data_IF_322382715103
#
_entry.id   IF_322382715103
#
_cell.length_a   1.000
_cell.length_b   1.000
_cell.length_c   1.000
_cell.angle_alpha   90.00
_cell.angle_beta   90.00
_cell.angle_gamma   90.00
#
_symmetry.space_group_name_H-M   'P 1'
#
loop_
_entity.id
_entity.type
_entity.pdbx_description
1 polymer ?
#
# COMPACT_ATOMS: atom_id res chain seq x y z
N UNK A 1 -25.81 6.57 -7.06
CA UNK A 1 -25.60 5.83 -8.11
C UNK A 1 -24.32 6.51 -9.01
N UNK A 2 -24.37 7.34 -9.19
CA UNK A 2 -22.85 8.10 -10.08
C UNK A 2 -21.88 8.23 -9.26
N UNK A 3 -22.23 8.45 -7.46
CA UNK A 3 -20.75 8.71 -6.84
C UNK A 3 -20.40 7.20 -6.44
N UNK A 4 -20.78 6.15 -6.40
CA UNK A 4 -20.73 5.03 -5.84
C UNK A 4 -19.46 3.98 -7.47
N UNK A 5 -20.09 4.42 -8.74
CA UNK A 5 -19.33 3.66 -9.99
C UNK A 5 -17.77 4.23 -9.86
N UNK A 6 -18.34 6.00 -9.75
CA UNK A 6 -16.69 6.71 -10.00
C UNK A 6 -15.81 6.58 -8.73
N UNK A 7 -16.41 6.35 -7.34
CA UNK A 7 -15.71 5.72 -6.14
C UNK A 7 -14.91 4.51 -6.32
N UNK A 8 -15.59 3.27 -7.10
CA UNK A 8 -15.41 1.79 -7.32
C UNK A 8 -13.96 2.28 -8.75
N UNK A 9 -14.22 2.57 -10.07
CA UNK A 9 -13.60 3.04 -10.41
C UNK A 9 -11.80 4.05 -9.90
N UNK A 10 -11.79 5.09 -8.95
CA UNK A 10 -10.86 5.62 -8.44
C UNK A 10 -10.30 4.29 -7.64
N UNK A 11 -11.30 3.22 -6.75
CA UNK A 11 -10.36 2.64 -6.13
C UNK A 11 -9.43 1.72 -7.05
N UNK A 12 -10.24 0.99 -7.98
CA UNK A 12 -9.57 0.06 -9.08
C UNK A 12 -7.94 0.84 -9.57
N UNK A 13 -8.14 2.11 -9.71
CA UNK A 13 -7.27 3.07 -10.23
C UNK A 13 -6.18 3.60 -9.58
N UNK A 14 -6.53 3.63 -8.07
CA UNK A 14 -5.66 3.99 -6.58
C UNK A 14 -5.05 2.47 -6.46
N UNK A 15 -5.43 1.57 -6.30
CA UNK A 15 -5.12 -0.13 -6.29
C UNK A 15 -3.60 -0.35 -7.59
N UNK A 16 -4.28 -0.41 -8.85
CA UNK A 16 -3.70 -0.40 -9.70
C UNK A 16 -2.15 0.45 -9.59
N UNK A 17 -2.40 1.95 -9.85
CA UNK A 17 -0.96 2.37 -9.66
C UNK A 17 -0.18 2.28 -8.05
N UNK A 18 -0.87 1.49 -7.09
CA UNK A 18 0.18 1.17 -5.81
C UNK A 18 0.96 0.08 -6.21
N UNK A 19 -0.17 -1.16 -6.15
CA UNK A 19 0.09 -2.18 -7.04
C UNK A 19 1.80 -2.16 -8.15
N UNK A 20 1.68 -1.60 -9.26
CA UNK A 20 2.58 -0.98 -10.57
C UNK A 20 3.92 -0.29 -9.12
N UNK A 21 4.01 0.32 -8.63
CA UNK A 21 4.37 1.15 -7.70
C UNK A 21 5.50 0.37 -6.73
N UNK A 22 4.69 -0.65 -5.75
CA UNK A 22 5.16 -1.68 -5.21
C UNK A 22 5.57 -2.92 -5.84
N UNK A 23 5.25 -3.05 -7.15
CA UNK A 23 6.02 -4.31 -7.75
C UNK A 23 7.82 -3.71 -8.32
N UNK A 24 7.42 -2.78 -8.65
CA UNK A 24 8.92 -1.70 -9.10
C UNK A 24 9.87 -1.50 -7.79
N UNK A 25 9.47 -1.14 -6.77
CA UNK A 25 10.46 -1.24 -5.57
C UNK A 25 10.21 -2.19 -5.34
N UNK A 26 9.79 -3.26 -5.23
CA UNK A 26 10.09 -4.50 -4.62
C UNK A 26 11.00 -5.32 -5.88
N UNK A 27 11.52 -4.96 -7.25
CA UNK A 27 11.80 -5.38 -7.84
C UNK A 27 13.65 -4.85 -7.88
N UNK A 28 13.57 -4.07 -7.86
CA UNK A 28 14.74 -3.07 -7.80
C UNK A 28 15.41 -3.24 -6.55
N UNK A 29 14.80 -3.49 -5.21
CA UNK A 29 15.05 -4.45 -3.77
C UNK A 29 15.74 -5.12 -4.16
N UNK A 30 15.51 -6.15 -5.01
CA UNK A 30 16.37 -7.26 -5.23
C UNK A 30 17.21 -7.38 -6.13
N UNK A 31 17.01 -6.48 -7.22
CA UNK A 31 18.60 -5.83 -8.12
C UNK A 31 19.87 -5.54 -7.55
N UNK A 32 19.28 -4.67 -6.02
CA UNK A 32 20.15 -3.89 -4.83
C UNK A 32 21.04 -5.04 -4.29
N UNK A 33 20.22 -5.84 -3.70
CA UNK A 33 20.24 -7.29 -3.36
C UNK A 33 21.41 -7.87 -4.15
N UNK A 34 21.55 -7.83 -5.13
CA UNK A 34 23.15 -8.99 -5.97
C UNK A 34 23.78 -8.09 -6.55
N UNK A 35 23.87 -7.01 -6.39
CA UNK A 35 24.76 -6.02 -6.87
C UNK A 35 25.89 -5.82 -5.74
N UNK A 36 27.65 -6.06 -5.96
CA UNK A 36 28.25 -5.28 -4.85
C UNK A 36 28.27 -3.83 -4.72
N UNK A 37 28.32 -3.67 -3.19
CA UNK A 37 28.00 -2.68 -2.48
C UNK A 37 28.08 -1.39 -3.03
N UNK A 38 29.36 -0.99 -3.64
CA UNK A 38 29.65 0.03 -5.09
C UNK A 38 29.14 0.20 -6.47
N UNK A 39 28.49 -0.93 -6.75
CA UNK A 39 27.55 -0.96 -8.00
C UNK A 39 26.36 -0.27 -7.47
N UNK A 40 25.84 -0.80 -5.97
CA UNK A 40 24.41 -0.90 -5.52
C UNK A 40 24.08 0.77 -4.93
N UNK A 41 25.35 1.56 -4.44
CA UNK A 41 25.34 3.20 -4.50
C UNK A 41 24.17 4.06 -5.01
N UNK A 42 24.48 3.22 -6.39
CA UNK A 42 24.17 4.69 -7.40
C UNK A 42 22.26 4.10 -7.32
N UNK A 43 22.31 2.67 -7.63
CA UNK A 43 20.58 2.70 -7.62
C UNK A 43 19.69 2.69 -6.35
N UNK A 44 20.54 2.99 -5.04
CA UNK A 44 19.84 2.74 -3.88
C UNK A 44 19.20 3.81 -3.43
N UNK A 45 19.62 5.12 -4.00
CA UNK A 45 18.81 6.37 -4.42
C UNK A 45 17.97 6.72 -5.36
N UNK A 46 17.67 5.32 -6.08
CA UNK A 46 16.88 5.37 -7.33
C UNK A 46 15.75 4.40 -6.66
N UNK A 47 16.24 3.24 -5.92
CA UNK A 47 14.96 2.49 -4.52
C UNK A 47 14.48 3.64 -3.60
N UNK A 48 15.19 4.59 -2.87
CA UNK A 48 14.72 5.76 -2.66
C UNK A 48 13.67 6.63 -2.67
N UNK A 49 13.79 6.91 -3.82
CA UNK A 49 13.02 7.73 -4.66
C UNK A 49 11.75 7.31 -4.72
N UNK A 50 11.93 5.55 -5.25
CA UNK A 50 10.84 5.03 -5.62
C UNK A 50 9.78 4.55 -4.58
N UNK A 51 10.34 4.23 -3.46
CA UNK A 51 9.90 4.12 -2.21
C UNK A 51 9.40 5.06 -1.45
N UNK A 52 9.44 6.45 -1.56
CA UNK A 52 8.79 7.41 -1.12
C UNK A 52 7.73 7.62 -2.07
N UNK A 53 8.14 7.63 -2.87
CA UNK A 53 6.84 8.04 -4.02
C UNK A 53 5.41 7.10 -3.35
N UNK A 54 6.00 5.53 -3.07
CA UNK A 54 4.90 4.73 -2.54
C UNK A 54 4.24 4.87 -1.57
N UNK A 55 4.91 5.26 -0.53
CA UNK A 55 4.70 5.78 0.84
C UNK A 55 3.59 6.64 0.26
N UNK A 56 3.63 8.04 0.16
CA UNK A 56 3.21 9.17 -0.75
C UNK A 56 1.54 8.97 -0.83
N UNK A 57 1.53 8.56 -2.59
CA UNK A 57 0.18 7.12 -2.72
C UNK A 57 -0.35 6.34 -1.43
N UNK A 58 0.07 5.61 -0.84
CA UNK A 58 -0.44 4.93 -0.08
C UNK A 58 -1.27 5.96 1.36
N UNK A 59 -0.12 6.58 1.84
CA UNK A 59 -1.13 8.03 2.88
C UNK A 59 -2.49 8.77 2.09
N UNK A 60 -2.14 8.78 0.63
CA UNK A 60 -3.15 9.58 0.00
C UNK A 60 -4.63 8.23 0.14
N UNK A 61 -4.27 7.65 -0.43
CA UNK A 61 -4.79 6.43 -0.69
C UNK A 61 -5.73 6.04 0.47
N UNK A 62 -5.37 5.91 1.85
CA UNK A 62 -5.88 5.31 3.04
C UNK A 62 -6.70 7.02 3.51
N UNK A 63 -6.45 7.65 3.58
CA UNK A 63 -6.97 9.03 3.89
C UNK A 63 -8.15 9.29 3.14
N UNK A 64 -8.47 9.11 1.98
CA UNK A 64 -9.41 9.32 0.69
C UNK A 64 -10.48 7.70 1.31
N UNK A 65 -9.49 6.31 1.56
CA UNK A 65 -10.76 5.68 1.85
C UNK A 65 -11.39 5.92 3.47
N UNK A 66 -10.94 6.48 4.32
CA UNK A 66 -11.34 6.84 5.68
C UNK A 66 -12.52 7.78 5.55
N UNK A 67 -11.84 9.07 4.98
CA UNK A 67 -13.20 10.06 4.33
C UNK A 67 -14.18 9.65 3.71
N UNK A 68 -13.40 9.22 2.43
CA UNK A 68 -14.92 9.15 1.56
C UNK A 68 -15.46 8.00 1.30
N UNK A 69 -14.48 6.58 1.14
CA UNK A 69 -15.21 5.13 0.77
C UNK A 69 -15.84 4.60 1.92
N UNK A 70 -15.44 4.43 2.88
CA UNK A 70 -15.49 3.66 4.42
C UNK A 70 -16.94 4.38 5.04
N UNK A 71 -17.25 5.56 5.00
CA UNK A 71 -18.17 6.55 5.40
C UNK A 71 -19.83 5.81 4.12
N UNK A 72 -19.57 6.20 3.24
CA UNK A 72 -19.94 6.11 2.02
C UNK A 72 -20.68 4.30 1.94
N UNK A 73 -19.81 3.56 2.21
CA UNK A 73 -20.02 2.21 2.39
C UNK A 73 -20.92 1.87 3.70
N UNK A 74 -20.65 2.37 4.83
CA UNK A 74 -21.35 2.64 6.09
C UNK A 74 -22.91 3.08 5.49
N UNK A 75 -23.24 3.94 4.98
CA UNK A 75 -24.42 4.67 5.09
C UNK A 75 -25.02 3.61 3.60
N UNK A 76 -24.78 3.09 2.89
CA UNK A 76 -25.05 1.92 1.84
C UNK A 76 -25.55 0.86 2.43
N UNK A 77 -25.13 0.25 3.48
CA UNK A 77 -24.79 -0.70 4.12
C UNK A 77 -25.49 -0.95 5.51
N UNK A 78 -26.77 -0.03 6.03
CA UNK A 78 -26.83 0.13 7.47
C UNK A 78 -26.20 -1.61 8.23
N UNK A 79 -26.49 -1.40 9.09
CA UNK A 79 -25.55 -2.90 10.19
C UNK A 79 -27.26 -3.58 10.23
N UNK A 80 -28.05 -3.34 10.22
CA UNK A 80 -29.57 -4.23 10.53
C UNK A 80 -29.64 -5.04 9.33
N UNK A 81 -28.58 -4.65 7.84
CA UNK A 81 -28.58 -5.40 6.67
C UNK A 81 -27.06 -6.32 6.74
N UNK A 82 -26.17 -5.49 7.38
CA UNK A 82 -24.59 -6.10 6.95
C UNK A 82 -23.89 -6.03 8.38
N UNK A 83 -24.40 -6.88 9.75
CA UNK A 83 -24.00 -6.58 10.79
C UNK A 83 -22.26 -6.83 11.11
N UNK A 84 -21.71 -7.28 10.15
CA UNK A 84 -20.36 -8.12 9.61
C UNK A 84 -19.08 -6.57 8.80
N UNK A 85 -19.88 -5.88 8.29
CA UNK A 85 -19.41 -5.31 7.86
C UNK A 85 -18.53 -3.73 8.39
N UNK A 86 -18.77 -3.20 9.55
CA UNK A 86 -18.26 -2.35 10.17
C UNK A 86 -17.15 -2.96 10.69
N UNK A 87 -16.97 -4.02 11.30
CA UNK A 87 -15.70 -4.79 12.12
C UNK A 87 -14.82 -4.67 10.70
N UNK A 88 -15.51 -5.44 9.41
CA UNK A 88 -14.38 -5.95 8.16
C UNK A 88 -14.13 -4.35 8.42
N UNK A 89 -14.48 -3.13 7.60
CA UNK A 89 -14.02 -1.99 7.29
C UNK A 89 -12.87 -1.31 8.43
N UNK A 90 -13.30 -1.45 9.99
CA UNK A 90 -12.32 -1.46 10.86
C UNK A 90 -11.11 -2.10 10.77
N UNK A 91 -10.91 -3.39 10.68
CA UNK A 91 -9.60 -4.29 10.01
C UNK A 91 -8.82 -3.84 8.97
N UNK A 92 -9.75 -3.71 7.90
CA UNK A 92 -8.54 -2.96 6.87
C UNK A 92 -8.19 -2.00 7.53
N UNK A 93 -8.85 -0.77 7.87
CA UNK A 93 -7.88 -0.04 8.68
C UNK A 93 -7.14 0.43 9.25
N UNK A 94 -7.22 -0.70 10.26
CA UNK A 94 -6.19 -1.46 11.23
C UNK A 94 -4.81 -1.52 10.20
N UNK A 95 -5.64 -2.61 9.29
CA UNK A 95 -4.37 -3.09 8.28
C UNK A 95 -3.37 -2.17 7.90
N UNK A 96 -4.30 -1.19 6.92
CA UNK A 96 -3.66 0.12 6.25
C UNK A 96 -2.71 0.77 6.97
N UNK A 97 -3.49 0.72 8.32
CA UNK A 97 -2.84 1.98 9.28
C UNK A 97 -0.73 1.26 10.13
N UNK A 98 -1.16 0.00 9.99
CA UNK A 98 -0.10 -1.05 10.47
C UNK A 98 1.01 -1.30 9.00
N UNK A 99 0.32 -1.32 7.81
CA UNK A 99 1.08 -1.01 6.90
C UNK A 99 1.82 -0.14 6.56
N UNK A 100 1.68 1.39 7.13
CA UNK A 100 1.62 2.68 7.20
C UNK A 100 2.43 3.00 7.58
N UNK A 101 3.01 2.27 8.83
CA UNK A 101 3.75 2.71 10.14
C UNK A 101 5.07 1.63 9.78
N UNK A 102 4.76 0.50 9.52
CA UNK A 102 6.02 -0.46 9.26
C UNK A 102 6.91 0.01 8.02
N UNK A 103 5.90 0.58 7.09
CA UNK A 103 6.69 1.33 5.83
C UNK A 103 7.50 2.73 6.28
N UNK A 104 6.76 3.51 6.68
CA UNK A 104 7.29 5.04 7.28
C UNK A 104 8.62 4.96 8.44
N UNK A 105 8.55 3.42 9.23
CA UNK A 105 9.76 3.11 9.54
C UNK A 105 10.73 2.44 8.86
N UNK A 106 10.20 1.98 8.25
CA UNK A 106 11.82 1.62 7.07
C UNK A 106 12.10 2.65 6.46
N UNK A 107 11.60 3.80 5.54
CA UNK A 107 12.17 5.22 5.14
C UNK A 107 12.70 5.66 6.16
N UNK A 108 12.22 6.04 7.07
CA UNK A 108 13.14 6.46 8.11
C UNK A 108 14.43 6.04 8.58
N UNK A 109 14.80 4.73 8.41
CA UNK A 109 15.85 4.06 8.75
C UNK A 109 16.86 3.61 7.51
N UNK A 110 16.25 4.22 6.44
CA UNK A 110 16.41 4.11 5.24
C UNK A 110 17.96 4.64 4.94
N UNK A 111 18.03 5.93 5.11
CA UNK A 111 18.83 6.70 5.11
C UNK A 111 20.61 6.30 5.71
N UNK A 112 20.28 5.60 6.95
CA UNK A 112 21.27 4.85 7.99
C UNK A 112 21.78 4.06 7.05
N UNK A 113 20.76 3.13 6.75
CA UNK A 113 21.47 2.03 5.96
C UNK A 113 22.30 2.14 4.32
N UNK A 114 22.50 3.34 3.88
CA UNK A 114 23.09 3.94 2.97
C UNK A 114 24.46 4.36 3.30
N UNK A 115 24.20 5.62 4.21
CA UNK A 115 25.67 6.45 4.38
C UNK A 115 26.51 5.77 5.32
N UNK A 116 26.83 4.11 5.90
CA UNK A 116 27.21 3.30 6.67
C UNK A 116 27.73 2.82 5.56
N UNK A 117 27.67 2.49 3.56
CA UNK A 117 28.35 1.42 3.24
C UNK A 117 28.29 0.14 3.60
N UNK A 118 27.79 -0.27 4.45
CA UNK A 118 28.09 -1.69 5.10
C UNK A 118 26.83 -2.86 4.05
N UNK A 119 27.38 -3.64 3.69
CA UNK A 119 27.01 -4.47 2.84
C UNK A 119 25.47 -5.36 3.64
N UNK A 120 25.84 -5.82 5.24
CA UNK A 120 24.71 -6.61 5.49
C UNK A 120 23.38 -5.67 5.87
N UNK A 121 23.72 -4.34 6.10
CA UNK A 121 22.44 -3.10 6.49
C UNK A 121 22.00 -2.93 5.33
N UNK A 122 22.65 -2.65 4.33
CA UNK A 122 21.96 -2.54 2.79
C UNK A 122 20.88 -3.59 2.36
N UNK A 123 21.42 -5.24 2.27
CA UNK A 123 20.64 -6.43 2.20
C UNK A 123 19.50 -6.17 3.19
N UNK A 124 20.00 -5.97 4.31
CA UNK A 124 18.34 -5.91 5.76
C UNK A 124 17.12 -4.91 5.08
N UNK A 125 18.17 -3.45 4.90
CA UNK A 125 17.20 -2.55 4.16
C UNK A 125 15.95 -3.25 2.47
N UNK A 126 17.20 -3.72 1.75
CA UNK A 126 16.05 -4.05 0.67
C UNK A 126 15.38 -4.79 1.00
N UNK A 127 15.98 -5.80 2.28
CA UNK A 127 14.82 -7.35 2.20
C UNK A 127 13.59 -7.00 3.19
N UNK A 128 13.67 -5.24 4.12
CA UNK A 128 12.30 -4.91 4.80
C UNK A 128 11.53 -4.73 3.56
N UNK A 129 12.43 -3.36 2.60
CA UNK A 129 11.59 -2.82 1.41
C UNK A 129 10.39 -4.05 1.01
N UNK A 130 11.45 -5.30 0.05
CA UNK A 130 10.71 -5.87 -0.65
C UNK A 130 9.63 -6.98 0.46
N UNK A 131 9.53 -6.96 1.53
CA UNK A 131 8.38 -7.38 2.51
C UNK A 131 7.84 -6.26 2.71
N UNK A 132 7.30 -4.91 2.90
CA UNK A 132 6.90 -3.89 3.02
C UNK A 132 6.14 -4.12 1.57
N UNK A 133 6.60 -4.25 0.39
CA UNK A 133 5.67 -4.19 -0.62
C UNK A 133 4.90 -5.18 -0.82
N UNK A 134 5.04 -6.63 -0.28
CA UNK A 134 4.27 -8.04 -0.13
C UNK A 134 3.03 -7.30 0.45
N UNK A 135 3.44 -6.59 1.91
CA UNK A 135 2.33 -6.48 2.65
C UNK A 135 1.49 -5.88 1.92
N UNK A 136 1.78 -4.55 1.52
CA UNK A 136 0.80 -3.26 0.73
C UNK A 136 0.32 -4.37 -0.08
N UNK A 137 0.86 -4.98 -1.30
CA UNK A 137 0.05 -6.28 -1.75
C UNK A 137 -0.80 -7.07 -1.56
N UNK A 138 -0.38 -7.49 -0.71
CA UNK A 138 -1.62 -8.34 0.16
C UNK A 138 -2.80 -7.47 0.90
N UNK A 139 -2.25 -6.61 1.14
CA UNK A 139 -3.70 -5.77 2.01
C UNK A 139 -4.68 -4.83 0.68
N UNK A 140 -3.99 -4.70 -0.24
CA UNK A 140 -4.86 -4.34 -1.37
C UNK A 140 -5.75 -4.91 -1.99
N UNK A 141 -5.27 -6.72 -2.19
CA UNK A 141 -5.33 -7.95 -2.26
C UNK A 141 -6.99 -8.39 -1.79
N UNK A 142 -6.67 -8.11 0.06
CA UNK A 142 -7.73 -8.34 0.69
C UNK A 142 -8.90 -7.00 0.75
N UNK A 143 -8.45 -5.83 0.65
CA UNK A 143 -9.41 -4.51 0.67
C UNK A 143 -10.28 -4.66 -1.00
N UNK A 144 -9.59 -5.42 -2.05
CA UNK A 144 -10.18 -5.62 -4.01
C UNK A 144 -11.55 -6.47 -3.15
N UNK A 145 -11.03 -7.87 -2.26
CA UNK A 145 -11.93 -9.04 -2.09
C UNK A 145 -12.88 -8.37 -1.38
N UNK A 146 -13.09 -7.63 -0.61
CA UNK A 146 -14.08 -7.10 0.28
C UNK A 146 -15.07 -6.00 -0.36
N UNK A 147 -14.34 -4.96 -0.71
CA UNK A 147 -14.59 -3.48 -1.28
C UNK A 147 -16.04 -4.04 -2.83
N UNK A 148 -14.94 -4.29 -3.61
CA UNK A 148 -15.22 -4.39 -4.92
C UNK A 148 -16.79 -5.32 -5.27
N UNK A 149 -16.72 -6.53 -4.40
CA UNK A 149 -18.54 -6.83 -4.90
C UNK A 149 -19.47 -5.99 -3.71
N UNK A 150 -18.71 -5.13 -3.20
CA UNK A 150 -20.23 -4.91 -2.34
C UNK A 150 -20.03 -3.72 -3.05
N UNK A 151 -19.45 -2.98 -3.85
CA UNK A 151 -19.64 -1.94 -4.69
C UNK A 151 -20.69 -2.06 -6.10
N UNK A 152 -20.26 -3.18 -6.69
CA UNK A 152 -21.08 -3.67 -7.74
C UNK A 152 -22.29 -4.23 -7.82
N UNK A 153 -22.55 -4.61 -6.43
CA UNK A 153 -24.15 -5.25 -6.10
C UNK A 153 -24.90 -4.09 -5.87
N UNK A 154 -24.68 -2.93 -5.92
CA UNK A 154 -25.49 -1.64 -5.77
C UNK A 154 -25.19 -0.80 -6.93
N UNK A 155 -23.98 -1.20 -8.11
CA UNK A 155 -24.36 -0.33 -9.23
C UNK A 155 -25.07 -1.04 -10.15
N UNK A 156 -25.19 -2.25 -10.05
CA UNK A 156 -26.13 -3.03 -10.97
C UNK A 156 -27.79 -3.34 -10.69
N UNK A 157 -28.22 -2.52 -9.40
CA UNK A 157 -29.57 -2.26 -9.20
C UNK A 157 -30.10 -0.91 -9.43
#
# INVERSE_FOLDING_TARGET
MANLQHTLERLREDHGRIREAAALACRMAEEVKRCPVEAAQSRVRQVERCARTLGEELVRHGQWEGEVLFPLLSDLYPMESNPDLPTSLWMLEKEHQTAAQCYRAYLHDMQSYFELRDEQLLRLGMTELAHACRLIRGHLDSETELLVPLCESRVDM
#
